data_IF_295677739576
#
_entry.id   IF_295677739576
#
_cell.length_a   1.000
_cell.length_b   1.000
_cell.length_c   1.000
_cell.angle_alpha   90.00
_cell.angle_beta   90.00
_cell.angle_gamma   90.00
#
_symmetry.space_group_name_H-M   'P 1'
#
loop_
_entity.id
_entity.type
_entity.pdbx_description
1 polymer ?
#
# COMPACT_ATOMS: atom_id res chain seq x y z
N UNK A 1 22.73 13.42 -19.33
CA UNK A 1 22.35 12.10 -19.93
C UNK A 1 21.46 11.88 -20.62
N UNK A 2 21.27 11.09 -21.76
CA UNK A 2 20.10 10.81 -22.47
C UNK A 2 19.80 9.43 -22.72
N UNK A 3 18.25 9.32 -22.04
CA UNK A 3 17.38 8.21 -21.93
C UNK A 3 16.59 7.74 -23.18
N UNK A 4 16.68 6.58 -23.56
CA UNK A 4 15.51 6.11 -24.45
C UNK A 4 14.26 5.59 -23.51
N UNK A 5 13.26 5.92 -23.75
CA UNK A 5 12.15 5.55 -22.87
C UNK A 5 11.31 4.55 -24.24
N UNK A 6 10.33 3.48 -23.57
CA UNK A 6 9.51 2.73 -24.18
C UNK A 6 8.30 3.02 -23.16
N UNK A 7 7.21 3.84 -23.60
CA UNK A 7 5.80 4.19 -23.33
C UNK A 7 4.97 3.61 -23.19
N UNK A 8 4.28 2.78 -22.14
CA UNK A 8 2.47 2.43 -22.13
C UNK A 8 1.60 3.17 -21.86
N UNK A 9 1.52 4.51 -22.53
CA UNK A 9 0.16 5.54 -22.00
C UNK A 9 -1.07 5.23 -22.14
N UNK A 10 -1.83 5.22 -20.75
CA UNK A 10 -3.10 5.74 -20.96
C UNK A 10 -3.84 6.47 -21.41
N UNK A 11 -4.86 5.96 -22.24
CA UNK A 11 -6.24 6.62 -22.53
C UNK A 11 -7.30 6.81 -22.37
N UNK A 12 -8.22 7.70 -22.07
CA UNK A 12 -9.77 7.49 -21.74
C UNK A 12 -10.39 8.94 -21.82
N UNK A 13 -11.62 9.02 -22.11
CA UNK A 13 -12.35 9.78 -22.22
C UNK A 13 -13.97 9.28 -22.10
N UNK A 14 -14.30 9.77 -20.67
CA UNK A 14 -15.42 8.89 -20.25
C UNK A 14 -16.97 9.10 -20.64
N UNK A 15 -16.89 10.58 -21.34
CA UNK A 15 -17.64 10.83 -22.71
C UNK A 15 -18.00 9.76 -24.12
N UNK A 16 -17.17 9.42 -24.44
CA UNK A 16 -16.63 8.67 -25.90
C UNK A 16 -16.11 7.33 -25.58
N UNK A 17 -15.69 7.08 -24.65
CA UNK A 17 -15.03 5.96 -24.41
C UNK A 17 -15.98 4.49 -23.81
N UNK A 18 -15.89 3.32 -24.36
CA UNK A 18 -16.67 2.34 -23.36
C UNK A 18 -15.37 1.70 -22.24
N UNK A 19 -14.56 2.01 -23.28
CA UNK A 19 -13.07 1.01 -21.75
C UNK A 19 -11.91 1.71 -22.31
N UNK A 20 -10.65 2.14 -20.98
CA UNK A 20 -9.68 2.66 -21.35
C UNK A 20 -8.93 1.60 -22.11
N UNK A 21 -7.75 2.80 -22.83
CA UNK A 21 -7.27 1.73 -23.70
C UNK A 21 -5.80 2.63 -23.85
N UNK A 22 -4.79 1.83 -23.99
CA UNK A 22 -3.19 1.68 -24.21
C UNK A 22 -2.59 2.28 -25.63
N UNK A 23 -1.78 3.19 -25.40
CA UNK A 23 -0.72 3.60 -27.00
C UNK A 23 0.51 3.41 -25.96
N UNK A 24 1.52 3.27 -27.45
CA UNK A 24 2.62 3.40 -27.31
C UNK A 24 3.72 3.95 -27.56
N UNK A 25 4.42 4.39 -26.83
CA UNK A 25 5.48 5.64 -27.75
C UNK A 25 7.15 5.62 -26.91
N UNK A 26 7.67 5.65 -28.30
CA UNK A 26 9.16 5.65 -27.76
C UNK A 26 9.59 7.41 -27.97
N UNK A 27 10.38 7.37 -26.73
CA UNK A 27 11.08 8.82 -26.56
C UNK A 27 12.36 8.75 -26.32
N UNK A 28 13.33 9.48 -26.90
CA UNK A 28 14.46 10.03 -25.70
C UNK A 28 14.42 11.62 -25.32
N UNK A 29 14.90 11.29 -24.02
CA UNK A 29 14.89 12.80 -23.23
C UNK A 29 16.10 12.53 -22.62
N UNK A 30 16.44 13.62 -21.90
CA UNK A 30 17.87 14.20 -21.07
C UNK A 30 16.94 13.57 -19.54
N UNK A 31 17.99 13.35 -18.81
CA UNK A 31 17.96 12.92 -17.41
C UNK A 31 17.27 13.96 -16.47
N UNK A 32 17.43 15.32 -16.56
CA UNK A 32 17.25 16.52 -16.20
C UNK A 32 15.73 16.77 -16.65
N UNK A 33 15.42 16.62 -17.56
CA UNK A 33 14.03 16.61 -18.03
C UNK A 33 12.85 16.47 -17.41
N UNK A 34 11.80 16.77 -16.58
CA UNK A 34 10.51 16.30 -16.14
C UNK A 34 9.99 15.33 -15.95
N UNK A 35 9.06 14.95 -15.66
CA UNK A 35 7.34 14.20 -16.27
C UNK A 35 6.62 14.76 -16.69
N UNK A 36 6.44 16.07 -16.07
CA UNK A 36 5.32 17.59 -16.90
C UNK A 36 6.00 17.84 -19.02
N UNK A 37 7.48 17.16 -19.09
CA UNK A 37 7.68 17.75 -20.06
C UNK A 37 7.39 16.34 -21.05
N UNK A 38 8.13 15.30 -20.10
CA UNK A 38 7.41 14.04 -21.00
C UNK A 38 5.64 13.72 -21.48
N UNK A 39 5.17 14.06 -20.94
CA UNK A 39 3.53 14.46 -20.97
C UNK A 39 3.32 14.92 -21.96
N UNK A 40 3.77 16.31 -21.85
CA UNK A 40 3.59 17.10 -23.55
C UNK A 40 4.36 16.69 -25.02
N UNK A 41 5.48 16.08 -24.41
CA UNK A 41 5.90 15.27 -25.76
C UNK A 41 4.82 14.21 -26.21
N UNK A 42 3.83 13.46 -25.52
CA UNK A 42 2.60 12.36 -25.28
C UNK A 42 1.42 12.90 -26.35
N UNK A 43 1.15 14.26 -25.45
CA UNK A 43 0.40 15.26 -25.84
C UNK A 43 0.81 15.88 -27.79
N UNK A 44 1.98 16.07 -27.53
CA UNK A 44 2.19 16.83 -28.98
C UNK A 44 2.20 15.19 -29.58
N UNK A 45 2.45 14.41 -29.56
CA UNK A 45 2.47 12.96 -30.36
C UNK A 45 0.74 12.61 -30.66
N UNK A 46 0.25 12.99 -29.87
CA UNK A 46 -1.49 12.76 -30.03
C UNK A 46 -2.18 13.28 -29.17
N UNK A 47 -2.83 14.39 -29.62
CA UNK A 47 -3.83 15.82 -29.26
C UNK A 47 -4.91 14.51 -28.28
N UNK A 48 -5.07 13.97 -28.69
CA UNK A 48 -6.54 12.73 -27.50
C UNK A 48 -6.09 12.89 -26.15
N UNK A 49 -4.25 13.01 -25.96
CA UNK A 49 -3.83 12.73 -24.93
C UNK A 49 -3.97 13.65 -23.96
N UNK A 50 -4.64 13.33 -22.54
CA UNK A 50 -5.27 14.47 -21.74
C UNK A 50 -4.14 14.04 -20.15
N UNK A 51 -3.55 15.33 -19.48
CA UNK A 51 -2.87 15.37 -18.84
C UNK A 51 -3.32 16.48 -17.28
N UNK A 52 -3.49 16.49 -16.13
CA UNK A 52 -3.52 17.68 -15.58
C UNK A 52 -2.33 18.76 -15.40
N UNK A 53 -3.07 19.91 -15.80
CA UNK A 53 -2.18 21.28 -15.42
C UNK A 53 -1.83 21.68 -14.12
N UNK A 54 -2.25 21.19 -13.29
CA UNK A 54 -2.16 21.81 -11.92
C UNK A 54 -2.18 20.62 -10.73
N UNK A 55 -1.43 20.62 -10.31
CA UNK A 55 -1.53 19.23 -9.08
C UNK A 55 -1.02 18.06 -9.66
N UNK A 56 -0.39 18.47 -10.95
CA UNK A 56 0.11 17.02 -11.65
C UNK A 56 0.70 15.93 -11.07
N UNK A 57 -0.33 14.59 -11.00
CA UNK A 57 0.21 13.52 -10.10
C UNK A 57 -0.69 12.17 -10.94
N UNK A 58 0.36 11.14 -11.13
CA UNK A 58 -0.07 10.23 -12.05
C UNK A 58 1.02 8.73 -11.26
N UNK A 59 0.66 7.82 -11.86
CA UNK A 59 1.21 6.68 -11.78
C UNK A 59 2.13 6.03 -12.77
N UNK A 60 3.46 5.93 -12.78
CA UNK A 60 4.67 5.56 -13.73
C UNK A 60 4.92 3.88 -12.62
N UNK A 61 4.79 3.10 -13.67
CA UNK A 61 4.61 1.47 -12.86
C UNK A 61 4.30 1.18 -11.01
N UNK A 62 3.24 1.42 -11.13
CA UNK A 62 2.45 1.66 -9.84
C UNK A 62 3.05 2.51 -8.94
N UNK A 63 4.40 3.22 -9.21
CA UNK A 63 4.38 4.19 -8.19
C UNK A 63 3.57 5.82 -8.70
N UNK A 64 3.07 6.03 -7.53
CA UNK A 64 2.83 7.72 -7.54
C UNK A 64 3.81 8.67 -7.73
N UNK A 65 3.79 9.26 -8.75
CA UNK A 65 5.08 10.45 -9.25
C UNK A 65 4.47 11.52 -9.53
N UNK A 66 5.27 12.55 -9.06
CA UNK A 66 4.53 14.30 -9.90
C UNK A 66 5.15 14.49 -10.43
N UNK A 67 4.40 15.43 -11.54
CA UNK A 67 5.27 15.65 -12.56
C UNK A 67 6.75 16.81 -12.56
N UNK A 68 6.81 16.92 -11.31
CA UNK A 68 8.27 17.54 -10.90
C UNK A 68 9.57 16.92 -10.92
N UNK A 69 9.25 15.50 -11.15
CA UNK A 69 10.29 14.46 -10.60
C UNK A 69 11.04 14.47 -12.23
N UNK A 70 12.47 14.43 -11.85
CA UNK A 70 13.08 13.82 -13.14
C UNK A 70 12.97 12.67 -14.22
N UNK A 71 13.33 12.57 -14.95
CA UNK A 71 13.68 11.52 -15.90
C UNK A 71 14.32 10.40 -15.54
N UNK A 72 15.77 11.13 -15.13
CA UNK A 72 16.79 10.51 -14.37
C UNK A 72 16.74 9.38 -12.99
N UNK A 73 16.30 10.27 -12.38
CA UNK A 73 15.72 9.87 -10.88
C UNK A 73 14.72 8.70 -11.52
N UNK A 74 14.09 8.60 -12.42
CA UNK A 74 12.74 7.85 -12.29
C UNK A 74 13.41 6.20 -13.29
N UNK A 75 14.56 6.65 -14.28
CA UNK A 75 15.36 5.62 -14.83
C UNK A 75 16.29 4.56 -13.96
N UNK A 76 16.82 5.53 -12.75
CA UNK A 76 17.72 4.77 -12.25
C UNK A 76 16.45 3.47 -11.14
N UNK A 77 15.75 3.98 -10.73
CA UNK A 77 14.31 2.87 -9.72
C UNK A 77 14.08 1.46 -10.92
N UNK A 78 13.22 2.71 -11.65
CA UNK A 78 12.48 1.81 -12.82
C UNK A 78 12.71 0.99 -14.23
N UNK A 79 13.94 1.57 -14.41
CA UNK A 79 14.32 1.20 -15.92
C UNK A 79 13.59 2.34 -17.20
N UNK A 80 13.95 1.57 -17.96
CA UNK A 80 13.37 2.28 -19.13
C UNK A 80 12.21 2.28 -20.22
N UNK A 81 10.90 0.83 -19.55
CA UNK A 81 10.00 0.47 -19.64
C UNK A 81 8.93 1.24 -18.97
N UNK A 82 7.96 1.52 -19.03
CA UNK A 82 7.07 2.41 -18.42
C UNK A 82 5.46 1.82 -19.29
N UNK A 83 5.19 2.18 -17.63
CA UNK A 83 3.61 2.25 -17.61
C UNK A 83 3.09 3.03 -17.35
N UNK A 84 2.11 4.00 -17.59
CA UNK A 84 1.75 5.87 -17.62
C UNK A 84 0.48 5.84 -17.65
N UNK A 85 -0.39 5.38 -16.34
CA UNK A 85 -1.55 5.62 -15.58
C UNK A 85 -2.20 7.06 -14.57
N UNK A 86 -3.51 6.99 -14.70
CA UNK A 86 -3.47 8.40 -14.01
C UNK A 86 -3.58 7.70 -12.51
N UNK A 87 -3.12 8.36 -11.46
CA UNK A 87 -3.66 8.00 -10.42
C UNK A 87 -4.46 7.54 -9.38
N UNK A 88 -5.45 7.68 -10.09
CA UNK A 88 -6.62 6.47 -9.74
C UNK A 88 -7.30 6.90 -11.45
N UNK A 89 -7.74 5.43 -11.49
CA UNK A 89 -7.86 5.01 -12.82
C UNK A 89 -9.75 5.05 -12.94
N UNK A 90 -10.43 4.56 -11.44
CA UNK A 90 -11.17 4.64 -11.07
C UNK A 90 -12.03 5.90 -11.13
N UNK A 91 -11.48 7.15 -10.91
CA UNK A 91 -11.76 8.52 -10.76
C UNK A 91 -11.34 9.34 -12.03
N UNK A 92 -11.06 8.46 -13.05
CA UNK A 92 -10.18 9.09 -14.39
C UNK A 92 -11.36 9.69 -14.93
N UNK A 93 -11.46 10.91 -16.01
CA UNK A 93 -12.34 11.36 -16.32
C UNK A 93 -12.41 11.71 -18.39
N UNK A 94 -10.82 11.74 -18.14
CA UNK A 94 -10.27 12.44 -19.49
C UNK A 94 -8.71 12.30 -19.59
N UNK A 95 -7.83 11.17 -20.23
CA UNK A 95 -6.53 10.33 -19.90
C UNK A 95 -6.20 10.34 -18.89
N UNK A 96 -4.59 11.09 -18.24
CA UNK A 96 -4.53 11.36 -16.79
C UNK A 96 -5.43 12.12 -15.76
N UNK A 97 -6.28 12.71 -16.32
CA UNK A 97 -7.45 14.01 -15.01
C UNK A 97 -8.24 12.90 -14.58
N UNK A 98 -8.40 13.46 -13.50
CA UNK A 98 -8.98 12.38 -12.53
C UNK A 98 -10.00 13.96 -11.66
N UNK A 99 -11.46 13.31 -11.21
CA UNK A 99 -12.25 13.53 -10.19
C UNK A 99 -11.60 13.13 -8.81
N UNK A 100 -10.84 14.97 -8.52
CA UNK A 100 -10.23 15.05 -6.91
C UNK A 100 -11.25 15.56 -6.36
N UNK A 101 -12.25 15.47 -6.06
CA UNK A 101 -13.28 16.72 -5.01
C UNK A 101 -12.87 15.93 -3.85
N UNK A 102 -12.66 14.42 -3.77
CA UNK A 102 -12.71 13.53 -2.47
C UNK A 102 -11.51 14.28 -1.39
N UNK A 103 -10.45 14.90 -1.86
CA UNK A 103 -9.30 15.41 -1.66
C UNK A 103 -9.49 16.62 -0.35
N UNK A 104 -10.13 17.65 -1.31
CA UNK A 104 -10.98 18.51 -0.50
C UNK A 104 -12.28 18.31 0.60
N UNK A 105 -13.07 16.73 0.14
CA UNK A 105 -13.90 16.30 0.78
C UNK A 105 -13.48 16.25 2.70
N UNK A 106 -12.07 15.16 2.23
CA UNK A 106 -11.38 14.94 3.48
C UNK A 106 -11.26 16.08 4.32
N UNK A 107 -10.82 17.02 3.57
CA UNK A 107 -10.26 17.93 4.48
C UNK A 107 -11.74 19.03 5.28
N UNK A 108 -12.24 18.88 4.79
CA UNK A 108 -13.87 19.50 5.44
C UNK A 108 -14.02 18.73 6.50
N UNK A 109 -13.67 17.27 7.01
CA UNK A 109 -13.14 16.76 8.57
C UNK A 109 -13.02 17.93 9.28
N UNK A 110 -11.76 18.61 9.32
CA UNK A 110 -11.10 19.28 9.52
C UNK A 110 -11.25 20.83 9.59
N UNK A 111 -11.75 21.33 8.31
CA UNK A 111 -12.01 22.39 8.38
C UNK A 111 -12.43 23.49 9.42
N UNK A 112 -13.51 22.91 10.15
CA UNK A 112 -14.06 23.71 11.46
C UNK A 112 -12.90 23.95 12.63
N UNK A 113 -11.39 23.50 12.48
CA UNK A 113 -10.66 23.68 13.64
C UNK A 113 -9.59 24.22 12.85
N UNK A 114 -9.25 23.94 11.64
CA UNK A 114 -8.24 24.38 10.81
C UNK A 114 -8.15 26.22 10.54
N UNK A 115 -6.86 26.92 10.44
CA UNK A 115 -6.36 27.92 9.96
C UNK A 115 -6.09 27.92 8.81
N UNK A 116 -5.74 29.25 7.98
CA UNK A 116 -5.01 29.46 6.62
C UNK A 116 -4.32 28.64 6.49
N UNK A 117 -3.48 28.20 7.03
CA UNK A 117 -2.23 27.76 7.20
C UNK A 117 -2.06 26.15 7.31
N UNK A 118 -2.97 25.46 7.92
CA UNK A 118 -3.13 24.14 7.94
C UNK A 118 -3.92 23.36 6.46
N UNK A 119 -4.65 24.43 5.99
CA UNK A 119 -5.27 24.19 4.77
C UNK A 119 -4.35 24.37 3.68
N UNK A 120 -3.32 25.46 3.53
CA UNK A 120 -1.87 25.42 2.66
C UNK A 120 -1.27 24.55 2.71
N UNK A 121 -0.86 23.75 4.37
CA UNK A 121 -0.30 22.96 4.20
C UNK A 121 -0.55 21.82 4.01
N UNK A 122 -2.20 21.26 3.89
CA UNK A 122 -2.87 20.04 3.58
C UNK A 122 -2.86 20.17 2.39
N UNK A 123 -2.97 21.09 1.41
CA UNK A 123 -2.76 21.13 0.01
C UNK A 123 -1.35 20.39 -0.96
N UNK A 124 -0.18 20.77 0.10
CA UNK A 124 0.84 20.23 -0.28
C UNK A 124 1.06 18.70 -0.18
N UNK A 125 0.39 17.79 0.60
CA UNK A 125 -0.03 16.68 1.00
C UNK A 125 -0.71 15.67 -0.30
N UNK A 126 -1.30 16.25 -1.46
CA UNK A 126 -1.88 16.13 -2.71
C UNK A 126 -1.79 14.53 -2.91
N UNK A 127 -0.22 14.72 -3.34
CA UNK A 127 0.05 13.11 -3.74
C UNK A 127 0.45 11.91 -2.56
N UNK A 128 0.30 12.36 -1.36
CA UNK A 128 0.12 11.62 -0.54
C UNK A 128 -1.40 11.17 -0.49
N UNK A 129 -2.19 12.43 -0.30
CA UNK A 129 -4.08 11.72 -0.18
C UNK A 129 -4.32 10.13 -1.06
N UNK A 130 -3.44 10.40 -2.88
CA UNK A 130 -3.45 9.25 -3.51
C UNK A 130 -2.73 8.11 -3.79
N UNK A 131 -1.18 8.66 -2.92
CA UNK A 131 -0.66 7.42 -2.68
C UNK A 131 -0.92 6.46 -1.74
N UNK A 132 -1.84 6.84 -0.57
CA UNK A 132 -2.23 5.27 0.18
C UNK A 132 -2.62 4.35 -0.91
N UNK A 133 -2.09 3.29 0.23
CA UNK A 133 -2.47 1.86 -0.43
C UNK A 133 -3.92 1.41 0.04
N UNK A 134 -4.67 2.02 1.76
CA UNK A 134 -5.34 1.88 1.80
C UNK A 134 -6.79 1.83 1.43
N UNK A 135 -6.36 3.15 0.82
CA UNK A 135 -8.04 3.61 -1.13
C UNK A 135 -8.26 2.89 -1.31
N UNK A 136 -6.85 1.68 -2.30
CA UNK A 136 -7.16 0.68 -3.01
C UNK A 136 -8.56 -0.55 -2.42
N UNK A 137 -8.54 -0.11 -1.23
CA UNK A 137 -9.50 -1.38 -0.45
C UNK A 137 -10.43 -0.83 -0.28
N UNK A 138 -10.54 0.49 0.26
CA UNK A 138 -11.81 1.26 0.69
C UNK A 138 -11.64 2.30 0.15
N UNK A 139 -12.99 2.26 -0.96
CA UNK A 139 -13.28 4.14 -1.44
C UNK A 139 -13.31 5.24 -0.81
N UNK A 140 -14.13 5.16 0.52
CA UNK A 140 -14.59 5.70 1.52
C UNK A 140 -13.49 6.23 2.57
N UNK A 141 -12.43 5.86 2.53
CA UNK A 141 -11.27 6.01 3.43
C UNK A 141 -10.87 7.38 3.00
N UNK A 142 -10.68 8.39 4.39
CA UNK A 142 -10.61 9.66 4.43
C UNK A 142 -8.80 10.10 3.93
N UNK A 143 -8.47 9.27 3.62
CA UNK A 143 -7.14 9.46 3.39
C UNK A 143 -5.79 9.57 4.20
N UNK A 144 -4.39 9.00 3.82
CA UNK A 144 -3.48 9.65 4.81
C UNK A 144 -2.97 10.98 5.29
N UNK A 145 -3.05 11.72 4.11
CA UNK A 145 -2.87 13.20 4.36
C UNK A 145 -3.94 13.96 5.31
N UNK A 146 -5.53 13.70 5.42
CA UNK A 146 -5.93 14.33 6.17
C UNK A 146 -5.77 13.78 7.42
N UNK A 147 -4.67 12.49 7.80
CA UNK A 147 -4.40 12.00 9.21
C UNK A 147 -3.12 12.79 9.20
N UNK A 148 -2.14 12.85 8.81
CA UNK A 148 -1.14 13.69 8.87
C UNK A 148 -1.40 15.11 9.36
N UNK A 149 -2.52 15.80 8.19
CA UNK A 149 -3.19 17.20 9.13
C UNK A 149 -3.57 16.65 10.49
N UNK A 150 -4.07 16.61 10.71
CA UNK A 150 -4.65 16.09 12.12
C UNK A 150 -3.82 15.90 13.27
N UNK A 151 -2.30 15.37 12.79
CA UNK A 151 -1.44 15.12 13.92
C UNK A 151 -0.35 16.20 13.84
N UNK A 152 -0.12 17.30 12.52
CA UNK A 152 0.99 18.63 12.78
C UNK A 152 -0.35 19.33 13.88
N UNK A 153 -1.70 19.62 13.70
CA UNK A 153 -2.69 20.47 14.24
C UNK A 153 -2.33 19.83 15.98
N UNK A 154 -2.95 18.92 16.02
CA UNK A 154 -2.57 18.91 17.45
C UNK A 154 -1.68 18.69 17.96
N UNK A 155 -0.14 18.49 17.89
CA UNK A 155 0.99 18.38 18.23
C UNK A 155 1.67 20.11 18.07
N UNK A 156 1.09 21.02 17.29
CA UNK A 156 1.25 22.22 17.47
C UNK A 156 0.50 23.14 18.25
N UNK A 157 -0.40 22.29 19.27
CA UNK A 157 -1.38 23.40 20.40
C UNK A 157 -2.37 23.53 20.17
N UNK A 158 -3.12 22.58 18.79
CA UNK A 158 -4.73 22.68 18.55
C UNK A 158 -5.66 22.66 20.04
N UNK A 159 -6.19 23.62 20.43
CA UNK A 159 -7.35 23.50 21.56
C UNK A 159 -8.33 22.92 21.06
N UNK A 160 -8.58 22.26 20.03
CA UNK A 160 -9.48 21.20 19.40
C UNK A 160 -9.00 19.50 19.05
N UNK A 161 -8.39 19.55 19.51
CA UNK A 161 -7.55 18.09 19.83
C UNK A 161 -8.66 16.93 19.82
N UNK A 162 -9.78 17.20 20.77
CA UNK A 162 -10.44 15.92 21.31
C UNK A 162 -11.67 15.81 19.84
N UNK A 163 -11.94 17.45 19.42
CA UNK A 163 -12.52 17.08 18.31
C UNK A 163 -12.02 16.68 16.55
N UNK A 164 -11.15 17.16 16.70
CA UNK A 164 -10.17 16.38 15.48
C UNK A 164 -9.84 14.91 15.87
N UNK A 165 -9.44 14.15 16.88
CA UNK A 165 -9.14 12.72 17.10
C UNK A 165 -11.01 12.46 16.67
N UNK A 166 -11.78 12.66 17.27
CA UNK A 166 -13.47 12.72 16.74
C UNK A 166 -13.39 12.40 15.78
N UNK A 167 -13.18 13.72 14.99
CA UNK A 167 -13.53 13.41 13.42
C UNK A 167 -12.84 12.26 12.68
N UNK A 168 -11.67 12.42 12.86
CA UNK A 168 -10.65 11.38 11.51
C UNK A 168 -11.30 10.00 12.54
N UNK A 169 -11.71 9.56 13.60
CA UNK A 169 -12.12 7.96 13.88
C UNK A 169 -13.31 7.75 13.43
N UNK A 170 -14.33 8.48 14.01
CA UNK A 170 -15.67 8.31 13.56
C UNK A 170 -16.30 8.50 12.36
N UNK A 171 -14.89 8.85 11.41
CA UNK A 171 -15.37 9.01 9.87
C UNK A 171 -16.02 7.25 9.62
N UNK A 172 -16.86 6.79 8.32
CA UNK A 172 -16.99 5.46 7.89
C UNK A 172 -15.85 5.11 7.79
N UNK A 173 -14.69 5.29 7.34
CA UNK A 173 -13.63 4.72 7.55
C UNK A 173 -12.47 5.81 7.59
N UNK A 174 -11.82 5.60 8.52
CA UNK A 174 -10.80 6.63 9.29
C UNK A 174 -9.47 5.76 9.75
N UNK A 175 -9.13 6.45 10.86
CA UNK A 175 -7.74 6.43 10.95
C UNK A 175 -7.44 5.17 11.68
N UNK A 176 -8.42 4.33 12.01
CA UNK A 176 -8.51 3.13 12.56
C UNK A 176 -8.36 1.98 11.86
N UNK A 177 -8.97 2.61 10.35
CA UNK A 177 -8.34 1.56 8.98
C UNK A 177 -6.84 1.93 7.98
N UNK A 178 -6.31 2.78 8.63
CA UNK A 178 -4.61 3.11 8.65
C UNK A 178 -3.76 1.99 9.02
N UNK A 179 -3.35 1.85 8.27
CA UNK A 179 -2.04 0.84 8.19
C UNK A 179 -1.71 1.55 6.97
N UNK A 180 -0.59 2.74 7.30
CA UNK A 180 0.57 3.63 6.35
C UNK A 180 1.04 2.71 5.82
N UNK A 181 1.00 2.58 4.61
CA UNK A 181 1.66 2.72 2.79
C UNK A 181 1.41 3.32 1.99
N UNK A 182 2.57 3.94 1.90
CA UNK A 182 1.74 4.57 0.64
C UNK A 182 3.23 4.27 -0.57
N UNK A 183 2.75 4.77 -1.98
CA UNK A 183 3.06 4.17 -3.05
C UNK A 183 3.91 5.36 -3.99
N UNK A 184 4.42 6.56 -2.87
CA UNK A 184 4.72 8.21 -3.54
C UNK A 184 6.07 7.72 -3.88
N UNK A 185 6.74 7.93 -5.13
CA UNK A 185 8.01 7.80 -5.30
C UNK A 185 9.01 8.33 -4.51
N UNK A 186 8.97 9.11 -4.05
CA UNK A 186 9.74 10.29 -3.09
C UNK A 186 8.46 10.40 -1.97
N UNK A 187 8.44 9.58 -0.86
CA UNK A 187 7.98 9.49 0.30
C UNK A 187 8.47 9.99 1.74
N UNK A 188 8.04 11.36 2.14
CA UNK A 188 8.34 11.17 3.49
C UNK A 188 7.75 10.23 4.56
N UNK A 189 8.79 9.29 5.26
CA UNK A 189 7.82 8.51 6.02
C UNK A 189 7.11 9.45 7.23
N UNK A 190 5.52 8.54 7.46
CA UNK A 190 4.25 9.46 8.32
C UNK A 190 4.14 8.41 9.59
N UNK A 191 5.00 7.01 9.55
CA UNK A 191 4.46 6.17 10.53
C UNK A 191 4.16 6.46 11.67
N UNK A 192 4.89 7.27 12.19
CA UNK A 192 5.47 7.52 13.61
C UNK A 192 4.41 8.07 14.06
N UNK A 193 3.79 9.40 12.83
CA UNK A 193 2.86 10.39 13.14
C UNK A 193 1.56 9.61 13.42
N UNK A 194 1.13 8.35 12.58
CA UNK A 194 -0.02 7.75 12.38
C UNK A 194 0.14 6.84 13.46
N UNK A 195 1.20 6.31 14.14
CA UNK A 195 1.34 5.61 15.31
C UNK A 195 1.10 6.57 16.62
N UNK A 196 1.25 8.05 16.49
CA UNK A 196 0.93 8.57 17.62
C UNK A 196 -0.86 8.96 17.71
N UNK A 197 -1.01 9.30 16.66
CA UNK A 197 -2.41 9.35 16.27
C UNK A 197 -3.34 8.46 16.88
N UNK A 198 -2.98 7.26 16.71
CA UNK A 198 -3.57 6.14 17.21
C UNK A 198 -3.41 5.77 18.38
N UNK A 199 -2.36 5.75 19.51
CA UNK A 199 -2.12 5.86 20.81
C UNK A 199 -3.05 7.16 21.19
N UNK A 200 -3.15 8.28 20.78
CA UNK A 200 -3.94 9.48 21.74
C UNK A 200 -5.80 8.54 21.63
N UNK A 201 -5.90 8.07 20.44
CA UNK A 201 -7.02 7.36 20.72
C UNK A 201 -7.47 6.20 21.93
N UNK A 202 -6.32 5.26 21.99
CA UNK A 202 -6.81 4.38 22.66
C UNK A 202 -6.52 4.70 24.32
N UNK A 203 -5.78 5.92 24.23
CA UNK A 203 -5.63 6.04 26.00
C UNK A 203 -6.70 6.60 26.59
N UNK A 204 -8.28 6.77 25.89
CA UNK A 204 -9.24 6.64 26.67
C UNK A 204 -9.71 5.85 27.27
N UNK A 205 -9.38 4.46 26.83
CA UNK A 205 -9.89 3.17 26.90
C UNK A 205 -9.02 2.80 28.32
N UNK A 206 -9.62 3.57 29.61
CA UNK A 206 -9.49 3.22 30.99
C UNK A 206 -9.25 2.11 31.38
N UNK A 207 -8.89 0.79 31.52
CA UNK A 207 -9.10 -0.39 31.21
C UNK A 207 -10.15 -0.68 32.42
N UNK A 208 -11.27 -1.38 31.79
CA UNK A 208 -12.24 -0.97 32.98
C UNK A 208 -11.97 -2.59 34.04
N UNK A 209 -12.62 -1.91 35.29
CA UNK A 209 -12.30 -2.88 36.52
C UNK A 209 -11.98 -4.41 36.13
N UNK A 210 -13.17 -4.90 34.85
CA UNK A 210 -12.90 -6.33 34.71
C UNK A 210 -11.34 -6.71 33.97
N UNK A 211 -11.50 -5.44 32.73
CA UNK A 211 -9.78 -5.68 32.58
C UNK A 211 -8.74 -5.91 33.79
N UNK A 212 -8.31 -5.25 34.59
CA UNK A 212 -7.75 -4.77 35.95
C UNK A 212 -8.07 -6.36 36.30
N UNK A 213 -9.01 -6.95 36.72
CA UNK A 213 -9.65 -7.74 37.79
C UNK A 213 -8.44 -9.20 36.56
N UNK A 214 -8.73 -9.50 35.67
CA UNK A 214 -8.40 -10.51 34.20
C UNK A 214 -6.92 -10.43 34.42
N UNK A 215 -5.75 -9.20 34.26
CA UNK A 215 -5.12 -9.46 34.51
C UNK A 215 -4.31 -9.49 36.09
N UNK A 216 -4.72 -9.22 37.12
CA UNK A 216 -4.54 -9.86 38.12
C UNK A 216 -4.75 -11.75 38.35
N UNK A 217 -5.50 -12.55 37.94
CA UNK A 217 -6.08 -13.49 37.86
C UNK A 217 -5.45 -14.62 36.62
N UNK A 218 -5.05 -14.04 35.51
CA UNK A 218 -4.53 -14.33 34.67
C UNK A 218 -2.48 -14.62 35.12
N UNK A 219 -2.51 -15.89 35.40
CA UNK A 219 -0.78 -16.64 35.40
C UNK A 219 -0.87 -16.34 34.06
N UNK A 220 0.65 -15.61 33.86
CA UNK A 220 1.46 -15.89 32.54
C UNK A 220 1.46 -17.58 32.48
N UNK A 221 0.52 -17.67 31.38
CA UNK A 221 0.65 -19.12 30.57
C UNK A 221 1.71 -19.17 29.78
N UNK A 222 2.88 -19.92 30.13
CA UNK A 222 3.87 -19.76 29.06
C UNK A 222 3.62 -20.16 27.68
N UNK A 223 3.97 -19.33 26.79
CA UNK A 223 2.93 -19.82 25.19
C UNK A 223 3.48 -21.07 25.20
N UNK A 224 2.55 -21.23 24.32
CA UNK A 224 3.06 -23.27 23.97
C UNK A 224 4.28 -23.48 23.22
N UNK A 225 5.38 -24.19 23.25
CA UNK A 225 6.40 -24.59 22.43
C UNK A 225 5.81 -24.28 21.02
N UNK A 226 6.16 -23.85 20.38
CA UNK A 226 5.73 -23.63 18.86
C UNK A 226 6.14 -24.95 17.99
N UNK A 227 5.68 -25.87 17.52
CA UNK A 227 6.22 -27.26 16.75
C UNK A 227 6.93 -26.26 15.21
N UNK A 228 7.78 -26.49 14.51
CA UNK A 228 8.52 -26.46 13.37
C UNK A 228 7.58 -27.00 12.32
N UNK A 229 7.10 -26.46 11.18
CA UNK A 229 6.60 -26.86 9.99
C UNK A 229 7.47 -27.55 9.33
N UNK A 230 7.02 -28.17 8.53
CA UNK A 230 7.86 -28.93 7.33
C UNK A 230 6.83 -29.76 6.49
N UNK A 231 7.21 -29.23 5.17
CA UNK A 231 6.26 -29.14 3.69
C UNK A 231 6.59 -30.38 3.07
N UNK A 232 6.12 -31.72 2.66
CA UNK A 232 6.05 -32.45 2.14
C UNK A 232 6.54 -32.25 0.55
N UNK A 233 7.69 -33.05 -0.21
CA UNK A 233 8.35 -32.62 -1.39
C UNK A 233 8.79 -31.56 -1.86
N UNK A 234 9.10 -30.53 -0.65
CA UNK A 234 9.16 -29.09 -0.82
C UNK A 234 9.86 -28.52 -2.07
N UNK A 235 11.48 -29.09 -2.54
CA UNK A 235 11.95 -29.39 -3.59
C UNK A 235 11.52 -29.35 -4.93
N UNK A 236 10.33 -29.99 -4.81
CA UNK A 236 9.45 -30.03 -6.32
C UNK A 236 8.45 -28.95 -6.43
N UNK A 237 8.19 -27.86 -5.38
CA UNK A 237 7.22 -26.96 -5.23
C UNK A 237 7.62 -25.93 -5.42
N UNK A 238 6.60 -25.45 -6.41
CA UNK A 238 6.91 -23.66 -6.55
C UNK A 238 7.07 -22.39 -5.12
N UNK A 239 7.74 -21.79 -4.90
CA UNK A 239 8.35 -21.27 -3.66
C UNK A 239 7.92 -20.07 -4.02
N UNK A 240 7.39 -18.95 -3.18
CA UNK A 240 7.08 -17.21 -3.43
C UNK A 240 7.67 -17.13 -1.94
N UNK A 241 8.40 -15.61 -1.72
CA UNK A 241 8.52 -14.87 -0.59
C UNK A 241 8.03 -13.82 -0.23
N UNK A 242 7.13 -13.74 0.71
CA UNK A 242 6.58 -13.17 1.39
C UNK A 242 7.66 -11.81 2.86
N UNK A 243 8.36 -10.94 2.34
CA UNK A 243 8.95 -10.34 2.97
C UNK A 243 8.19 -8.90 3.97
N UNK A 244 7.61 -8.33 3.38
CA UNK A 244 6.68 -7.06 3.81
C UNK A 244 8.25 -6.49 3.88
N UNK A 245 8.79 -5.58 5.21
CA UNK A 245 10.07 -4.80 5.38
C UNK A 245 11.21 -5.27 5.17
N UNK A 246 11.16 -6.97 5.31
CA UNK A 246 12.45 -7.63 5.18
C UNK A 246 13.25 -7.89 4.03
N UNK A 247 14.40 -8.26 3.71
CA UNK A 247 15.61 -8.65 2.60
C UNK A 247 15.01 -9.69 1.84
N UNK A 248 14.53 -9.44 0.47
CA UNK A 248 14.59 -10.36 -0.36
C UNK A 248 15.69 -11.23 -0.83
N UNK A 249 16.55 -10.41 -1.07
CA UNK A 249 17.63 -10.64 -1.19
C UNK A 249 18.44 -12.24 -0.56
N UNK A 250 18.57 -12.40 0.28
CA UNK A 250 19.00 -13.26 1.25
C UNK A 250 18.19 -15.09 1.16
N UNK A 251 16.58 -14.39 1.01
CA UNK A 251 15.84 -15.46 0.99
C UNK A 251 15.50 -16.35 -0.58
N UNK A 252 15.72 -15.29 -1.62
CA UNK A 252 16.32 -15.68 -2.71
C UNK A 252 17.15 -16.22 -3.46
N UNK A 253 18.35 -15.81 -2.74
CA UNK A 253 19.52 -16.61 -2.68
C UNK A 253 19.76 -17.84 -2.66
N UNK A 254 19.18 -18.20 -1.19
CA UNK A 254 18.80 -19.86 -0.83
C UNK A 254 18.16 -20.53 -1.73
N UNK A 255 16.92 -19.70 -1.90
CA UNK A 255 15.98 -20.70 -2.75
C UNK A 255 16.65 -21.28 -4.17
N UNK A 256 17.45 -20.29 -4.83
CA UNK A 256 18.36 -20.61 -6.37
C UNK A 256 19.25 -21.45 -5.94
N UNK A 257 19.94 -21.63 -4.77
CA UNK A 257 21.26 -22.42 -4.23
C UNK A 257 20.83 -23.80 -3.89
N UNK A 258 19.56 -23.77 -3.59
CA UNK A 258 19.35 -25.28 -3.50
C UNK A 258 17.86 -25.57 -4.77
N UNK A 259 18.38 -24.88 -5.63
CA UNK A 259 17.64 -25.27 -6.92
C UNK A 259 16.11 -25.62 -7.06
N UNK A 260 15.98 -24.73 -6.14
CA UNK A 260 14.53 -24.53 -5.98
C UNK A 260 13.75 -24.06 -7.19
N UNK A 261 12.45 -23.83 -7.72
CA UNK A 261 11.47 -22.76 -8.49
C UNK A 261 11.68 -21.42 -7.80
N UNK A 262 12.08 -20.48 -7.69
CA UNK A 262 11.61 -19.10 -6.93
C UNK A 262 10.47 -18.34 -7.94
N UNK A 263 9.39 -18.08 -7.40
CA UNK A 263 8.36 -17.12 -7.94
C UNK A 263 8.15 -15.69 -7.04
N UNK A 264 8.29 -14.57 -8.38
CA UNK A 264 8.19 -13.72 -7.83
C UNK A 264 6.83 -13.42 -7.73
N UNK A 265 6.17 -12.28 -6.91
CA UNK A 265 4.86 -11.68 -7.36
C UNK A 265 4.95 -10.21 -6.67
N UNK A 266 4.19 -9.37 -7.29
CA UNK A 266 3.85 -8.03 -6.87
C UNK A 266 3.92 -7.46 -5.54
N UNK A 267 3.48 -8.08 -4.82
CA UNK A 267 2.72 -7.78 -3.71
C UNK A 267 3.44 -8.56 -2.20
N UNK A 268 4.53 -8.50 -2.76
CA UNK A 268 5.66 -9.28 -1.69
C UNK A 268 6.37 -8.68 -0.48
N UNK A 269 6.41 -7.46 -0.89
CA UNK A 269 6.77 -6.10 -0.10
C UNK A 269 5.55 -5.45 0.81
N UNK A 270 4.50 -5.86 0.31
CA UNK A 270 3.12 -4.97 1.11
C UNK A 270 2.75 -5.24 2.62
N UNK A 271 2.19 -4.52 2.80
CA UNK A 271 1.67 -4.85 4.32
C UNK A 271 0.26 -5.68 4.31
N UNK A 272 0.11 -6.60 5.21
CA UNK A 272 -0.74 -7.36 5.10
C UNK A 272 -2.29 -7.12 6.03
N UNK A 273 -2.22 -6.02 6.45
CA UNK A 273 -3.10 -6.01 7.20
C UNK A 273 -3.31 -6.70 9.10
N UNK A 274 -2.40 -7.07 8.69
CA UNK A 274 -2.02 -7.23 10.62
C UNK A 274 -2.11 -5.67 11.28
N UNK A 275 -1.66 -4.47 11.38
CA UNK A 275 -1.89 -3.97 12.13
C UNK A 275 -3.36 -3.11 12.53
N UNK A 276 -4.13 -3.33 11.40
CA UNK A 276 -5.05 -3.34 11.62
C UNK A 276 -6.66 -4.07 12.08
N UNK A 277 -6.02 -5.50 12.05
CA UNK A 277 -6.46 -6.60 12.37
C UNK A 277 -7.73 -6.45 13.14
N UNK A 278 -7.20 -5.93 14.65
CA UNK A 278 -7.95 -5.85 15.97
C UNK A 278 -9.11 -4.66 15.45
N UNK A 279 -8.75 -3.82 14.98
CA UNK A 279 -10.07 -2.64 14.42
C UNK A 279 -10.33 -2.90 13.58
N UNK A 280 -10.30 -3.35 12.16
CA UNK A 280 -10.74 -3.38 11.04
C UNK A 280 -10.62 -5.01 10.35
N UNK A 281 -11.26 -6.06 11.00
CA UNK A 281 -11.05 -7.50 10.30
C UNK A 281 -11.24 -7.36 8.84
N UNK A 282 -12.22 -7.34 8.63
CA UNK A 282 -12.74 -7.44 6.96
C UNK A 282 -11.86 -6.89 6.41
N UNK A 283 -11.47 -4.88 6.39
CA UNK A 283 -10.40 -4.36 6.02
C UNK A 283 -8.96 -5.22 5.95
N UNK A 284 -8.46 -5.92 7.13
CA UNK A 284 -7.60 -6.71 7.20
C UNK A 284 -7.62 -7.71 6.29
N UNK A 285 -8.26 -8.56 6.16
CA UNK A 285 -8.11 -9.49 5.27
C UNK A 285 -8.35 -9.80 3.98
N UNK A 286 -9.07 -8.53 3.57
CA UNK A 286 -8.96 -7.76 2.23
C UNK A 286 -7.64 -7.97 1.94
N UNK A 287 -6.83 -7.04 2.16
CA UNK A 287 -4.82 -6.82 2.25
C UNK A 287 -4.39 -7.98 2.51
N UNK A 288 -4.95 -8.88 3.29
CA UNK A 288 -4.45 -10.20 3.20
C UNK A 288 -4.65 -10.95 2.12
N UNK A 289 -5.88 -11.33 2.00
CA UNK A 289 -6.10 -11.79 0.38
C UNK A 289 -5.75 -11.45 -0.99
N UNK A 290 -5.36 -10.00 -0.75
CA UNK A 290 -4.71 -9.51 -1.86
C UNK A 290 -3.39 -10.01 -2.23
N UNK A 291 -2.59 -10.35 -0.73
CA UNK A 291 -1.52 -10.66 -1.00
C UNK A 291 -1.25 -12.30 -1.39
N UNK A 292 -1.94 -13.04 -0.74
CA UNK A 292 -2.12 -14.20 -0.77
C UNK A 292 -2.70 -14.84 -2.43
N UNK A 293 -3.67 -14.25 -3.00
CA UNK A 293 -3.90 -14.12 -3.91
C UNK A 293 -3.21 -14.14 -5.04
N UNK A 294 -2.38 -12.86 -5.10
CA UNK A 294 -1.35 -12.31 -6.14
C UNK A 294 0.05 -13.49 -6.09
N UNK A 295 0.74 -14.15 -5.06
CA UNK A 295 1.34 -15.32 -5.05
C UNK A 295 0.77 -16.79 -5.45
N UNK A 296 -0.74 -16.99 -5.11
CA UNK A 296 -0.95 -17.80 -5.49
C UNK A 296 -1.15 -17.77 -7.27
N UNK A 297 -1.61 -16.94 -7.78
CA UNK A 297 -1.92 -16.28 -9.32
C UNK A 297 -0.64 -16.22 -9.77
N UNK A 298 0.51 -15.86 -9.32
CA UNK A 298 1.76 -16.39 -10.02
C UNK A 298 2.09 -17.78 -9.46
N UNK A 299 1.38 -18.75 -9.39
CA UNK A 299 2.22 -19.88 -9.44
C UNK A 299 2.56 -20.69 -8.17
N UNK A 300 2.13 -19.94 -7.18
CA UNK A 300 3.02 -20.24 -5.83
C UNK A 300 2.54 -21.47 -5.79
N UNK A 301 3.26 -22.28 -5.16
CA UNK A 301 2.60 -23.74 -4.24
C UNK A 301 2.74 -23.38 -2.57
N UNK A 302 3.82 -23.00 -2.50
CA UNK A 302 4.11 -22.73 -1.00
C UNK A 302 4.99 -20.99 -0.90
N UNK A 303 3.90 -20.57 0.07
CA UNK A 303 4.58 -19.06 0.34
C UNK A 303 5.42 -19.08 1.21
N UNK A 304 6.47 -18.50 1.42
CA UNK A 304 7.66 -18.20 3.00
C UNK A 304 7.40 -17.08 3.07
N UNK A 305 6.73 -16.99 4.74
CA UNK A 305 6.26 -16.03 5.30
C UNK A 305 7.49 -15.39 6.42
N UNK A 306 8.55 -14.07 6.01
CA UNK A 306 8.99 -13.90 6.96
C UNK A 306 8.50 -13.53 8.33
N UNK A 307 7.58 -12.71 8.74
CA UNK A 307 7.46 -12.17 10.29
C UNK A 307 6.06 -13.39 10.64
N UNK A 308 6.57 -13.83 11.43
CA UNK A 308 5.50 -14.87 12.43
C UNK A 308 3.97 -14.36 12.30
N UNK A 309 3.68 -13.47 13.26
CA UNK A 309 2.18 -12.86 13.56
C UNK A 309 1.65 -12.57 12.34
N UNK A 310 2.23 -12.28 11.06
CA UNK A 310 1.62 -12.07 9.66
C UNK A 310 1.29 -13.88 9.16
N UNK A 311 2.09 -14.43 9.67
CA UNK A 311 2.32 -15.88 9.33
C UNK A 311 0.91 -16.59 10.33
N UNK A 312 0.89 -16.50 11.84
CA UNK A 312 -0.28 -16.59 12.07
C UNK A 312 -1.48 -16.09 11.70
N UNK A 313 -1.44 -14.91 11.52
CA UNK A 313 -2.64 -14.34 11.00
C UNK A 313 -3.25 -15.48 9.36
N UNK A 314 -2.41 -15.38 8.48
CA UNK A 314 -2.61 -15.83 7.17
C UNK A 314 -3.50 -17.47 7.72
N UNK A 315 -2.40 -18.32 8.51
CA UNK A 315 -2.85 -19.26 8.95
C UNK A 315 -4.29 -19.40 9.64
N UNK A 316 -4.63 -18.74 10.68
CA UNK A 316 -5.61 -18.84 11.54
C UNK A 316 -6.96 -18.50 11.11
N UNK A 317 -6.72 -16.90 10.08
CA UNK A 317 -7.83 -16.73 9.40
C UNK A 317 -8.06 -16.72 7.77
N UNK A 318 -7.17 -18.07 7.17
CA UNK A 318 -7.27 -17.92 5.68
C UNK A 318 -8.59 -18.70 5.46
N UNK A 319 -9.11 -19.64 5.61
CA UNK A 319 -10.51 -19.25 5.28
C UNK A 319 -11.40 -18.44 5.54
N UNK A 320 -11.82 -17.56 6.49
CA UNK A 320 -12.08 -16.33 6.39
C UNK A 320 -11.71 -15.17 5.30
N UNK A 321 -10.41 -15.32 4.99
CA UNK A 321 -9.64 -14.12 4.24
C UNK A 321 -10.20 -14.68 2.79
N UNK A 322 -10.34 -16.04 2.24
CA UNK A 322 -10.75 -16.29 1.26
C UNK A 322 -11.96 -16.07 0.45
N UNK A 323 -12.74 -16.19 1.80
CA UNK A 323 -14.43 -16.11 1.66
C UNK A 323 -14.50 -14.61 1.61
N UNK A 324 -13.74 -13.61 2.48
CA UNK A 324 -13.56 -12.06 1.88
C UNK A 324 -13.06 -11.45 0.60
N UNK A 325 -12.12 -12.01 -0.01
CA UNK A 325 -11.81 -12.43 -1.62
C UNK A 325 -12.54 -12.99 -2.40
N UNK A 326 -13.36 -14.04 -1.78
CA UNK A 326 -14.29 -14.16 -2.80
C UNK A 326 -13.68 -15.54 -3.33
N UNK A 327 -12.51 -16.18 -3.05
CA UNK A 327 -11.82 -17.07 -4.18
C UNK A 327 -11.46 -18.16 -2.99
N UNK A 328 -10.88 -19.29 -3.77
CA UNK A 328 -10.11 -20.25 -2.81
C UNK A 328 -8.48 -20.51 -3.44
N UNK A 329 -8.06 -20.97 -2.53
CA UNK A 329 -6.44 -20.91 -2.95
C UNK A 329 -6.20 -22.26 -2.54
N UNK A 330 -7.04 -23.12 -3.35
CA UNK A 330 -6.29 -24.70 -2.96
C UNK A 330 -5.07 -24.94 -3.08
N UNK A 331 -4.45 -25.71 -2.06
CA UNK A 331 -2.76 -26.00 -2.49
C UNK A 331 -1.74 -25.25 -2.22
N UNK A 332 -2.41 -23.95 -1.59
CA UNK A 332 -1.34 -23.07 -1.57
C UNK A 332 -0.78 -23.57 -0.10
N UNK A 333 0.31 -23.92 0.61
CA UNK A 333 0.97 -24.34 1.63
C UNK A 333 1.76 -22.82 2.13
N UNK A 334 1.33 -22.59 3.14
CA UNK A 334 2.56 -21.47 4.07
C UNK A 334 3.23 -21.90 5.30
N UNK A 335 4.60 -21.13 5.42
CA UNK A 335 5.44 -21.66 6.23
C UNK A 335 6.53 -20.46 6.29
N UNK A 336 7.04 -20.29 7.65
CA UNK A 336 7.60 -19.57 7.73
C UNK A 336 8.96 -19.72 7.39
N UNK A 337 9.96 -18.08 7.45
CA UNK A 337 11.27 -17.73 6.80
C UNK A 337 12.21 -19.23 8.34
N UNK A 338 12.09 -19.56 8.50
CA UNK A 338 13.55 -19.45 9.69
C UNK A 338 12.99 -21.61 9.76
N UNK A 339 11.45 -21.65 9.85
CA UNK A 339 11.20 -23.30 9.42
C UNK A 339 11.62 -23.73 7.92
N UNK A 340 11.29 -23.27 7.15
CA UNK A 340 12.14 -23.37 5.75
C UNK A 340 13.13 -23.54 5.58
N UNK A 341 13.92 -22.77 6.24
CA UNK A 341 15.63 -22.80 6.40
C UNK A 341 15.93 -24.05 6.97
N UNK A 342 15.22 -24.27 7.94
CA UNK A 342 15.99 -25.05 8.99
C UNK A 342 15.38 -26.85 8.70
N UNK A 343 14.03 -26.71 6.90
CA UNK A 343 13.99 -28.04 6.40
C UNK A 343 14.84 -28.24 5.09
N UNK A 344 15.37 -26.80 4.53
CA UNK A 344 16.29 -27.01 3.70
C UNK A 344 17.46 -26.87 4.21
N UNK A 345 17.83 -26.78 4.94
CA UNK A 345 19.53 -26.68 5.59
C UNK A 345 19.83 -28.56 5.76
N UNK A 346 18.79 -29.27 6.04
CA UNK A 346 18.73 -30.43 6.24
C UNK A 346 18.90 -31.86 5.30
N UNK A 347 18.21 -30.94 3.91
CA UNK A 347 18.06 -31.34 2.87
C UNK A 347 19.48 -31.09 1.86
#
# INVERSE_FOLDING_TARGET
MLHKLDIKAFFFNAKTDYLPYYKQFTFTLESEASVQELLARIQEANENFAYPQSNLVLKINSWVVEGTQTIGSLVQRLGTSWQIDPVSSYRANHGLCINDADFMQSFALLAPYAREEDAAFYKTLYALHYASRTELFVREYIGDAVLVLAHKMITEGSEHKESILKAITSAESGLLDCEYENGLFEAQDHSKAIAELKAMVTEDDTPSLCTKLMQRFCKEKTPPKRVAQTIKNLSEKQVAHYFAHASHDAMHARITEKGMKGIHFASANKLCGLGILKDNKVLAFKKAGAILLDAFDCGAEVLIVEDLDALEMFQKHFSAIEKTVGREMIGLELIWAEDFIAQISKS
#
